data_IF_112234305623
#
_entry.id   IF_112234305623
#
_cell.length_a   1.000
_cell.length_b   1.000
_cell.length_c   1.000
_cell.angle_alpha   90.00
_cell.angle_beta   90.00
_cell.angle_gamma   90.00
#
_symmetry.space_group_name_H-M   'P 1'
#
loop_
_entity.id
_entity.type
_entity.pdbx_description
1 polymer ?
#
# COMPACT_ATOMS: atom_id res chain seq x y z
N UNK A 1 -1.90 -10.69 -15.59
CA UNK A 1 -1.86 -10.69 -14.02
C UNK A 1 -0.41 -10.69 -13.66
N UNK A 2 -0.60 -9.90 -12.16
CA UNK A 2 0.65 -8.71 -11.95
C UNK A 2 1.44 -10.17 -11.04
N UNK A 3 2.08 -10.29 -11.13
CA UNK A 3 3.13 -11.84 -10.35
C UNK A 3 4.04 -11.32 -9.39
N UNK A 4 3.97 -11.98 -8.24
CA UNK A 4 4.83 -12.25 -7.20
C UNK A 4 5.94 -10.37 -7.24
N UNK A 5 6.61 -11.71 -8.09
CA UNK A 5 8.17 -11.00 -8.84
C UNK A 5 8.27 -9.83 -9.02
N UNK A 6 7.04 -8.98 -10.15
CA UNK A 6 6.62 -7.81 -10.40
C UNK A 6 6.01 -6.73 -9.19
N UNK A 7 5.49 -7.78 -7.86
CA UNK A 7 5.28 -7.04 -7.14
C UNK A 7 6.57 -6.87 -5.85
N UNK A 8 7.63 -7.60 -5.74
CA UNK A 8 8.54 -7.33 -5.38
C UNK A 8 9.29 -6.17 -5.39
N UNK A 9 9.70 -6.36 -6.89
CA UNK A 9 10.46 -5.40 -7.68
C UNK A 9 9.54 -3.57 -7.50
N UNK A 10 8.10 -3.81 -7.92
CA UNK A 10 7.83 -1.95 -7.82
C UNK A 10 7.90 -1.89 -6.07
N UNK A 11 8.01 -3.12 -5.01
CA UNK A 11 8.17 -2.53 -3.56
C UNK A 11 9.55 -2.29 -3.46
N UNK A 12 10.47 -2.58 -3.98
CA UNK A 12 12.37 -2.29 -3.99
C UNK A 12 11.86 -0.66 -4.33
N UNK A 13 11.49 -0.25 -5.68
CA UNK A 13 11.33 0.31 -6.31
C UNK A 13 10.31 1.59 -5.22
N UNK A 14 9.83 1.56 -4.94
CA UNK A 14 8.82 2.34 -3.96
C UNK A 14 10.02 3.15 -2.68
N UNK A 15 10.71 1.90 -2.49
CA UNK A 15 12.01 3.16 -1.59
C UNK A 15 12.92 3.49 -2.25
N UNK A 16 13.11 3.93 -3.53
CA UNK A 16 14.01 4.52 -4.39
C UNK A 16 13.42 5.78 -4.67
N UNK A 17 12.25 5.63 -4.55
CA UNK A 17 12.09 7.52 -4.84
C UNK A 17 12.79 8.30 -4.74
N UNK A 18 13.21 9.31 -5.29
CA UNK A 18 14.36 10.83 -4.93
C UNK A 18 13.45 11.65 -4.06
N UNK A 19 12.11 11.76 -4.12
CA UNK A 19 10.98 12.64 -3.18
C UNK A 19 10.42 11.86 -2.66
N UNK A 20 9.99 12.61 -1.49
CA UNK A 20 9.06 11.51 -0.72
C UNK A 20 7.76 12.10 -1.44
N UNK A 21 6.71 10.42 -1.44
CA UNK A 21 5.34 11.07 -2.13
C UNK A 21 4.41 11.17 -0.84
N UNK A 22 3.43 11.93 -1.60
CA UNK A 22 2.65 12.46 -0.40
C UNK A 22 1.85 11.71 0.98
N UNK A 23 1.37 12.17 2.20
CA UNK A 23 1.08 11.11 2.74
C UNK A 23 0.04 10.44 2.19
N UNK A 24 -1.07 10.91 1.16
CA UNK A 24 -2.00 9.61 0.86
C UNK A 24 -1.39 9.00 0.60
N UNK A 25 -0.65 8.83 -0.80
CA UNK A 25 0.05 8.16 -1.44
C UNK A 25 0.53 7.21 -0.81
N UNK A 26 1.44 7.50 0.58
CA UNK A 26 2.10 6.77 1.58
C UNK A 26 1.32 5.76 2.05
N UNK A 27 -0.05 6.38 2.28
CA UNK A 27 -1.13 5.92 3.08
C UNK A 27 -1.81 4.25 2.36
N UNK A 28 -2.09 5.05 0.87
CA UNK A 28 -2.48 3.69 0.12
C UNK A 28 -1.66 2.60 -0.43
N UNK A 29 0.22 3.03 -0.79
CA UNK A 29 0.78 2.23 -1.00
C UNK A 29 1.09 1.13 0.92
N UNK A 30 1.09 1.73 1.85
CA UNK A 30 0.90 0.82 3.16
C UNK A 30 -0.39 -0.51 2.66
N UNK A 31 -2.02 0.37 2.30
CA UNK A 31 -2.44 -0.45 2.51
C UNK A 31 -2.82 -1.59 1.44
N UNK A 32 -2.63 -1.19 -0.16
CA UNK A 32 -2.22 -2.22 -1.23
C UNK A 32 -1.46 -2.92 -0.70
N UNK A 33 -0.28 -2.69 0.19
CA UNK A 33 1.14 -3.52 0.38
C UNK A 33 0.40 -4.65 1.36
N UNK A 34 -0.32 -4.19 2.59
CA UNK A 34 -0.75 -5.47 3.93
C UNK A 34 -2.13 -6.12 2.99
N UNK A 35 -2.99 -5.62 1.81
CA UNK A 35 -3.63 -6.40 1.37
C UNK A 35 -3.12 -7.35 1.11
N UNK A 36 -1.75 -6.60 -0.02
CA UNK A 36 -1.80 -7.72 -0.79
C UNK A 36 -0.76 -9.39 -0.16
N UNK A 37 -0.17 -9.34 1.22
CA UNK A 37 0.75 -10.02 2.17
C UNK A 37 -0.17 -10.31 2.88
N UNK A 38 -0.81 -9.58 3.86
CA UNK A 38 -1.73 -10.55 4.38
C UNK A 38 -3.38 -10.86 4.21
N UNK A 39 -3.60 -10.14 3.49
CA UNK A 39 -5.18 -9.79 3.09
C UNK A 39 -5.84 -8.73 3.79
N UNK A 40 -7.32 -9.71 4.04
CA UNK A 40 -8.31 -8.70 4.69
C UNK A 40 -7.80 -8.29 6.44
N UNK A 41 -7.85 -6.67 6.39
CA UNK A 41 -7.24 -6.62 8.07
C UNK A 41 -8.75 -7.07 9.37
N UNK A 42 -7.72 -7.92 10.01
CA UNK A 42 -8.32 -8.82 11.41
C UNK A 42 -7.86 -8.12 12.41
N UNK A 43 -7.62 -7.16 12.34
CA UNK A 43 -6.42 -6.13 13.60
C UNK A 43 -7.75 -5.40 14.32
N UNK A 44 -7.55 -5.25 15.64
CA UNK A 44 -8.52 -4.22 16.35
C UNK A 44 -8.31 -2.81 15.71
N UNK A 45 -9.26 -1.75 16.29
CA UNK A 45 -8.60 -0.71 15.40
C UNK A 45 -7.61 0.02 16.92
N UNK A 46 -7.08 0.58 16.56
CA UNK A 46 -6.10 1.58 17.25
C UNK A 46 -6.82 2.47 18.11
N UNK A 47 -6.35 2.72 19.32
CA UNK A 47 -6.92 3.73 20.18
C UNK A 47 -7.17 5.34 19.51
N UNK A 48 -7.67 5.87 20.42
CA UNK A 48 -8.17 7.55 20.34
C UNK A 48 -6.93 8.66 20.16
N UNK A 49 -5.76 8.24 20.71
CA UNK A 49 -4.14 9.10 20.96
C UNK A 49 -3.43 8.06 19.75
N UNK A 50 -3.63 7.14 19.19
CA UNK A 50 -2.53 6.66 17.63
C UNK A 50 -3.41 7.33 16.45
N UNK A 51 -2.84 8.09 16.10
CA UNK A 51 -3.77 8.96 14.94
C UNK A 51 -2.96 7.86 13.66
N UNK A 52 -1.72 8.37 13.82
CA UNK A 52 -1.09 7.90 12.71
C UNK A 52 -1.61 6.54 12.30
N UNK A 53 -1.29 5.76 13.40
CA UNK A 53 -1.92 4.04 13.38
C UNK A 53 -3.19 4.09 12.99
N UNK A 54 -4.10 4.71 13.20
CA UNK A 54 -5.42 4.72 12.97
C UNK A 54 -5.50 5.26 11.47
N UNK A 55 -4.78 6.00 11.01
CA UNK A 55 -5.06 6.39 9.57
C UNK A 55 -4.70 5.19 9.18
N UNK A 56 -3.04 4.78 9.30
CA UNK A 56 -2.97 3.29 8.52
C UNK A 56 -3.86 2.03 8.39
N UNK A 57 -4.45 1.80 9.63
CA UNK A 57 -5.23 0.75 9.98
C UNK A 57 -6.85 1.22 9.04
N UNK A 58 -6.78 2.86 8.78
CA UNK A 58 -8.76 3.12 8.22
C UNK A 58 -7.70 2.37 6.56
N UNK A 59 -7.15 3.13 5.95
CA UNK A 59 -6.64 2.74 4.67
C UNK A 59 -6.47 1.04 4.50
N UNK A 60 -6.17 0.44 5.03
CA UNK A 60 -6.04 -1.30 4.64
C UNK A 60 -7.18 -1.66 5.38
N UNK A 61 -8.28 -1.26 6.19
CA UNK A 61 -9.55 -1.87 6.45
C UNK A 61 -10.40 -1.52 5.22
N UNK A 62 -10.14 -0.33 4.36
CA UNK A 62 -11.21 0.37 3.34
C UNK A 62 -10.95 -0.59 2.20
N UNK A 63 -9.91 -1.25 2.17
CA UNK A 63 -9.29 -2.93 1.16
C UNK A 63 -10.14 -3.78 1.68
N UNK A 64 -10.87 -3.88 2.66
CA UNK A 64 -11.51 -5.68 2.65
C UNK A 64 -12.12 -5.99 1.56
N UNK A 65 -12.01 -7.05 1.40
CA UNK A 65 -12.41 -7.78 0.34
C UNK A 65 -12.13 -7.91 -1.29
N UNK A 66 -10.99 -6.98 -0.88
CA UNK A 66 -9.98 -6.97 -2.53
C UNK A 66 -9.03 -8.24 -2.49
N UNK A 67 -8.69 -8.96 -3.39
CA UNK A 67 -7.94 -9.81 -3.41
C UNK A 67 -6.56 -9.81 -3.54
N UNK A 68 -5.96 -10.62 -2.62
CA UNK A 68 -4.23 -10.04 -2.91
C UNK A 68 -4.12 -9.87 -4.34
N UNK A 69 -4.48 -10.86 -5.43
CA UNK A 69 -4.02 -10.40 -6.39
C UNK A 69 -4.24 -9.21 -6.80
N UNK A 70 -5.31 -8.73 -6.84
CA UNK A 70 -5.60 -7.18 -7.02
C UNK A 70 -5.44 -6.16 -6.45
N UNK A 71 -4.92 -6.30 -5.21
CA UNK A 71 -4.15 -5.19 -4.30
C UNK A 71 -2.66 -5.43 -4.86
N UNK A 72 -1.78 -6.43 -5.56
CA UNK A 72 -0.74 -6.37 -6.15
C UNK A 72 -0.98 -5.55 -7.47
N UNK A 73 -1.71 -6.11 -8.01
CA UNK A 73 -1.78 -5.11 -9.38
C UNK A 73 -1.73 -3.79 -9.15
N UNK A 74 -3.25 -3.09 -8.39
CA UNK A 74 -2.95 -2.12 -7.86
C UNK A 74 -1.92 -1.38 -7.29
N UNK A 75 -1.03 -1.99 -6.62
CA UNK A 75 0.41 -1.53 -5.88
C UNK A 75 1.07 -1.34 -6.80
N UNK A 76 1.01 -2.39 -7.98
CA UNK A 76 2.34 -2.02 -8.73
C UNK A 76 1.91 -1.05 -9.88
N UNK A 77 0.60 -0.68 -10.46
CA UNK A 77 0.01 0.60 -10.99
C UNK A 77 0.50 1.75 -10.40
N UNK A 78 0.22 2.11 -8.75
CA UNK A 78 0.62 3.16 -8.04
C UNK A 78 1.93 3.37 -8.03
N UNK A 79 3.24 1.99 -7.84
CA UNK A 79 4.43 2.62 -7.82
C UNK A 79 5.05 2.85 -8.87
N UNK A 80 4.33 2.29 -9.99
CA UNK A 80 4.80 3.10 -11.30
C UNK A 80 4.84 4.29 -11.75
N UNK A 81 3.17 4.80 -11.92
CA UNK A 81 2.92 6.29 -11.64
C UNK A 81 3.50 7.30 -10.94
N UNK A 82 3.59 6.71 -9.61
CA UNK A 82 4.46 7.56 -8.55
C UNK A 82 6.19 7.38 -8.85
N UNK A 83 6.88 6.63 -9.48
CA UNK A 83 8.06 6.59 -10.40
C UNK A 83 8.32 7.39 -11.18
N UNK A 84 7.02 7.65 -11.84
CA UNK A 84 7.20 9.18 -12.73
C UNK A 84 7.47 10.26 -12.45
N UNK A 85 6.03 10.39 -11.55
CA UNK A 85 6.36 11.87 -10.47
C UNK A 85 6.93 12.06 -9.98
N UNK A 86 8.28 11.10 -8.92
CA UNK A 86 9.21 11.53 -8.32
C UNK A 86 10.45 10.54 -8.62
N UNK A 87 10.99 11.01 -10.00
CA UNK A 87 11.99 10.47 -10.65
C UNK A 87 13.33 11.06 -10.26
#
# INVERSE_FOLDING_TARGET
MTTVAEFEAAAAEAKNFKTSPTQDELLKLYALYKQATVGDNTTAAPGMFDVKGKYKWNAWNELKGTSPEDARKQYVELVTRLATEHK
#
